data_IF_590886177839
#
_entry.id   IF_590886177839
#
_cell.length_a   1.000
_cell.length_b   1.000
_cell.length_c   1.000
_cell.angle_alpha   90.00
_cell.angle_beta   90.00
_cell.angle_gamma   90.00
#
_symmetry.space_group_name_H-M   'P 1'
#
loop_
_entity.id
_entity.type
_entity.pdbx_description
1 polymer ?
#
# COMPACT_ATOMS: atom_id res chain seq x y z
N UNK A 1 -6.08 -14.71 -9.92
CA UNK A 1 -6.29 -13.56 -9.15
C UNK A 1 -7.48 -13.85 -8.58
N UNK A 2 -6.74 -13.17 -7.29
CA UNK A 2 -7.67 -13.16 -5.99
C UNK A 2 -7.41 -11.40 -6.40
N UNK A 3 -8.72 -11.13 -6.82
CA UNK A 3 -8.92 -9.89 -6.46
C UNK A 3 -9.60 -9.56 -5.45
N UNK A 4 -8.21 -9.03 -4.49
CA UNK A 4 -8.63 -8.70 -3.00
C UNK A 4 -9.30 -7.37 -2.64
N UNK A 5 -10.43 -7.35 -2.59
CA UNK A 5 -11.78 -6.60 -2.21
C UNK A 5 -10.78 -5.69 -0.94
N UNK A 6 -10.04 -4.82 -1.19
CA UNK A 6 -9.78 -3.72 0.36
C UNK A 6 -10.88 -2.72 0.51
N UNK A 7 -12.00 -2.97 0.36
CA UNK A 7 -12.95 -1.81 1.06
C UNK A 7 -13.41 -2.13 2.19
N UNK A 8 -12.79 -2.50 2.99
CA UNK A 8 -12.60 -3.05 4.48
C UNK A 8 -12.39 -1.41 5.21
N UNK A 9 -11.20 -1.37 4.18
CA UNK A 9 -10.20 -0.30 4.65
C UNK A 9 -10.98 1.41 5.22
N UNK A 10 -11.71 1.44 4.20
CA UNK A 10 -13.18 2.72 3.72
C UNK A 10 -13.74 2.94 5.47
N UNK A 11 -13.09 4.34 5.82
CA UNK A 11 -13.83 4.61 7.30
C UNK A 11 -12.63 4.19 8.50
N UNK A 12 -11.60 3.32 7.99
CA UNK A 12 -10.39 3.10 8.96
C UNK A 12 -9.35 4.06 8.83
N UNK A 13 -8.73 4.25 9.89
CA UNK A 13 -7.62 5.08 10.16
C UNK A 13 -6.30 4.41 9.83
N UNK A 14 -5.89 5.11 9.16
CA UNK A 14 -3.96 5.13 9.32
C UNK A 14 -3.43 4.92 10.99
N UNK A 15 -3.18 3.91 11.44
CA UNK A 15 -2.71 4.16 12.90
C UNK A 15 -0.96 4.14 13.21
N UNK A 16 -0.88 3.33 12.12
CA UNK A 16 1.31 3.41 12.14
C UNK A 16 1.48 3.12 10.98
N UNK A 17 2.88 4.11 10.84
CA UNK A 17 3.88 3.67 10.00
C UNK A 17 5.12 2.79 10.34
N UNK A 18 5.39 1.77 10.01
CA UNK A 18 6.92 1.01 10.39
C UNK A 18 7.96 0.69 9.70
N UNK A 19 8.86 1.16 9.04
CA UNK A 19 10.26 0.72 8.71
C UNK A 19 10.75 -0.20 8.94
N UNK A 20 10.64 -1.29 8.20
CA UNK A 20 11.91 -2.97 8.45
C UNK A 20 12.68 -2.39 7.49
N UNK A 21 13.80 -2.39 7.92
CA UNK A 21 15.29 -2.51 6.65
C UNK A 21 14.53 -2.55 5.24
N UNK A 22 14.22 -3.30 4.46
CA UNK A 22 13.65 -3.50 3.24
C UNK A 22 12.34 -3.51 2.75
N UNK A 23 11.55 -3.53 3.89
CA UNK A 23 10.34 -3.24 3.57
C UNK A 23 9.50 -2.63 4.61
N UNK A 24 7.86 -2.02 4.32
CA UNK A 24 7.40 -0.99 5.16
C UNK A 24 5.82 -1.62 5.68
N UNK A 25 5.45 -1.21 6.59
CA UNK A 25 4.42 -1.99 7.00
C UNK A 25 3.28 -0.67 7.27
N UNK A 26 1.82 -0.47 6.69
CA UNK A 26 1.13 0.30 7.25
C UNK A 26 -0.08 -0.69 8.46
N UNK A 27 -0.56 -0.19 8.79
CA UNK A 27 -1.81 -0.54 9.50
C UNK A 27 -2.84 0.62 10.33
N UNK A 28 -3.42 0.03 9.81
CA UNK A 28 -5.25 0.62 9.36
C UNK A 28 -6.23 -0.27 10.83
N UNK A 29 -6.39 0.47 11.89
CA UNK A 29 -7.38 -0.14 13.18
C UNK A 29 -7.63 -1.54 12.50
N UNK A 30 -6.67 -2.59 12.86
CA UNK A 30 -6.95 -4.16 12.95
C UNK A 30 -6.78 -4.39 11.46
N UNK A 31 -6.00 -4.10 10.52
CA UNK A 31 -5.77 -4.32 8.72
C UNK A 31 -4.29 -3.88 8.94
N UNK A 32 -3.74 -4.67 8.25
CA UNK A 32 -2.21 -4.20 8.31
C UNK A 32 -1.71 -4.85 6.72
N UNK A 33 -0.89 -4.43 6.48
CA UNK A 33 0.24 -4.54 4.89
C UNK A 33 1.38 -4.46 5.38
N UNK A 34 2.02 -5.15 4.86
CA UNK A 34 3.87 -5.84 4.57
C UNK A 34 3.79 -5.76 2.98
N UNK A 35 4.87 -4.34 3.00
CA UNK A 35 4.87 -3.70 1.50
C UNK A 35 6.44 -3.86 1.03
N UNK A 36 7.01 -4.83 0.76
CA UNK A 36 8.22 -4.85 -0.32
C UNK A 36 8.05 -4.31 -1.60
N UNK A 37 7.08 -3.35 -1.91
CA UNK A 37 7.18 -2.81 -3.39
C UNK A 37 7.35 -0.99 -2.90
N UNK A 38 7.74 -0.32 -4.16
CA UNK A 38 8.25 0.63 -4.15
C UNK A 38 6.56 1.76 -3.83
N UNK A 39 6.29 2.79 -3.14
CA UNK A 39 5.39 3.39 -2.57
C UNK A 39 5.64 4.72 -3.42
N UNK A 40 4.37 5.41 -3.73
CA UNK A 40 4.21 6.66 -4.14
C UNK A 40 3.18 7.47 -2.78
N UNK A 41 4.16 8.18 -2.23
CA UNK A 41 2.95 9.27 -1.49
C UNK A 41 2.47 10.48 -2.38
N UNK A 42 1.02 11.20 -2.23
CA UNK A 42 0.69 12.39 -3.01
C UNK A 42 0.17 13.34 -2.00
N UNK A 43 0.51 14.06 -1.51
CA UNK A 43 -0.04 15.07 -1.08
C UNK A 43 0.50 16.21 -0.49
N UNK A 44 -0.59 17.45 -0.57
CA UNK A 44 -0.15 18.88 -0.91
C UNK A 44 0.54 19.34 -1.99
N UNK A 45 0.27 18.79 -2.95
CA UNK A 45 0.62 19.09 -4.26
C UNK A 45 2.66 18.69 -4.67
N UNK A 46 2.50 17.45 -3.03
CA UNK A 46 4.14 17.32 -3.16
C UNK A 46 3.75 15.49 -3.88
N UNK A 47 4.23 15.47 -4.66
CA UNK A 47 4.48 13.80 -5.16
C UNK A 47 5.93 13.28 -4.48
N UNK A 48 6.29 11.65 -3.73
CA UNK A 48 7.60 11.31 -3.32
C UNK A 48 7.27 9.63 -3.70
N UNK A 49 8.39 9.12 -3.88
CA UNK A 49 8.53 7.67 -3.41
C UNK A 49 9.67 7.24 -2.58
N UNK A 50 9.16 6.14 -2.39
CA UNK A 50 10.27 4.99 -1.44
C UNK A 50 11.90 5.57 -2.23
N UNK A 51 12.25 6.22 -1.30
CA UNK A 51 14.46 6.10 -1.46
C UNK A 51 14.18 7.66 -1.08
N UNK A 52 13.47 8.50 -1.40
CA UNK A 52 13.33 10.00 -1.69
C UNK A 52 13.70 10.48 -0.32
N UNK A 53 14.04 11.76 0.05
CA UNK A 53 14.73 12.07 1.17
C UNK A 53 13.13 12.43 1.70
N UNK A 54 12.54 12.83 0.98
CA UNK A 54 11.16 13.67 1.72
C UNK A 54 9.92 12.64 1.98
N UNK A 55 10.13 11.20 1.43
CA UNK A 55 9.49 10.46 1.37
C UNK A 55 8.81 9.66 3.10
N UNK A 56 9.52 9.68 3.97
CA UNK A 56 9.64 9.19 5.51
C UNK A 56 8.26 10.14 5.92
N UNK A 57 8.69 11.51 5.73
CA UNK A 57 7.71 12.89 6.38
C UNK A 57 6.50 12.53 5.85
N UNK A 58 6.22 12.23 4.48
CA UNK A 58 5.49 12.68 3.76
C UNK A 58 4.63 11.88 4.09
N UNK A 59 5.22 10.21 4.31
CA UNK A 59 3.97 9.02 4.51
C UNK A 59 3.54 8.67 6.03
N UNK A 60 4.87 9.58 6.69
CA UNK A 60 3.92 9.74 8.26
C UNK A 60 3.19 10.75 8.54
N UNK A 61 3.16 12.04 7.66
CA UNK A 61 2.04 12.85 7.43
C UNK A 61 0.60 12.20 6.98
N UNK A 62 0.89 11.43 6.86
CA UNK A 62 -0.79 10.33 6.45
C UNK A 62 -0.98 9.71 8.01
N UNK A 63 -0.77 9.50 8.81
CA UNK A 63 -1.09 8.78 10.13
C UNK A 63 -2.17 9.67 11.06
N UNK A 64 -2.56 8.96 11.03
CA UNK A 64 -4.21 10.10 11.82
C UNK A 64 -5.37 10.18 10.84
N UNK A 65 -4.94 10.05 9.40
CA UNK A 65 -6.51 10.12 8.56
C UNK A 65 -7.11 9.36 8.55
N UNK A 66 -8.35 9.47 7.73
CA UNK A 66 -9.41 8.26 7.99
C UNK A 66 -9.19 8.21 5.88
N UNK A 67 -9.65 6.70 5.60
CA UNK A 67 -9.26 6.41 3.81
C UNK A 67 -10.79 6.67 4.04
N UNK A 68 -11.08 7.39 2.74
CA UNK A 68 -12.12 7.48 1.63
C UNK A 68 -12.45 6.36 0.82
N UNK A 69 -11.40 5.71 -0.07
CA UNK A 69 -11.38 4.77 -0.64
C UNK A 69 -10.43 4.21 -1.24
N UNK A 70 -10.43 3.01 -1.42
CA UNK A 70 -9.33 2.20 -2.01
C UNK A 70 -9.52 1.85 -3.00
N UNK A 71 -8.85 2.06 -4.15
CA UNK A 71 -8.65 1.50 -5.53
C UNK A 71 -7.72 0.77 -6.51
N UNK A 72 -8.22 -0.52 -6.95
CA UNK A 72 -7.15 -1.40 -7.19
C UNK A 72 -7.24 -1.18 -8.79
N UNK A 73 -6.03 -1.12 -9.31
CA UNK A 73 -5.93 -1.10 -11.36
C UNK A 73 -4.82 -2.12 -11.43
N UNK A 74 -5.44 -2.93 -11.97
CA UNK A 74 -5.19 -4.08 -12.46
C UNK A 74 -3.05 -3.59 -13.11
N UNK A 75 -2.12 -4.79 -12.27
CA UNK A 75 -0.91 -4.56 -13.19
C UNK A 75 -0.09 -3.27 -12.61
N UNK A 76 -0.71 -2.03 -11.99
CA UNK A 76 -0.22 -0.78 -11.88
C UNK A 76 0.11 -0.16 -10.44
N UNK A 77 -1.24 -0.51 -9.64
CA UNK A 77 -1.20 -0.63 -8.18
C UNK A 77 -2.38 -0.40 -7.86
N UNK A 78 -2.10 -0.54 -6.22
CA UNK A 78 -3.21 -0.37 -5.62
C UNK A 78 -2.80 1.09 -4.55
N UNK A 79 -3.61 1.81 -4.89
CA UNK A 79 -4.01 3.05 -3.87
C UNK A 79 -5.39 3.31 -3.15
N UNK A 80 -4.64 3.92 -2.14
CA UNK A 80 -5.83 4.39 -0.79
C UNK A 80 -5.66 5.88 -0.90
N UNK A 81 -6.79 6.46 -0.84
CA UNK A 81 -7.17 7.50 -0.90
C UNK A 81 -7.43 7.62 0.15
N UNK A 82 -7.39 9.12 1.11
CA UNK A 82 -8.17 9.64 2.30
C UNK A 82 -8.95 11.06 2.39
N UNK A 83 -9.63 10.84 3.80
CA UNK A 83 -10.22 12.03 3.48
C UNK A 83 -10.12 13.36 2.55
N UNK A 84 -8.42 14.01 3.09
CA UNK A 84 -8.12 15.02 2.27
C UNK A 84 -7.30 15.09 1.41
N UNK A 85 -7.88 13.99 0.17
CA UNK A 85 -7.32 13.71 -0.99
C UNK A 85 -5.92 13.55 -1.31
N UNK A 86 -4.71 13.31 0.09
CA UNK A 86 -3.86 12.66 0.03
C UNK A 86 -3.78 11.15 -0.51
N UNK A 87 -2.91 10.61 -1.04
CA UNK A 87 -2.73 9.21 -1.82
C UNK A 87 -1.67 8.48 -1.24
N UNK A 88 -2.03 7.36 -0.82
CA UNK A 88 -0.66 6.37 -0.42
C UNK A 88 -0.70 5.24 -1.80
N UNK A 89 -0.19 4.96 -2.86
CA UNK A 89 0.04 4.03 -3.73
C UNK A 89 1.16 2.85 -3.88
N UNK A 90 1.37 1.79 -3.67
CA UNK A 90 1.67 0.78 -4.06
C UNK A 90 2.07 0.27 -5.43
N UNK A 91 3.27 0.30 -5.84
CA UNK A 91 2.99 -0.40 -7.25
C UNK A 91 3.02 -1.78 -7.13
N UNK A 92 2.45 -1.92 -8.37
CA UNK A 92 2.04 -3.40 -8.92
C UNK A 92 2.47 -3.76 -10.31
N UNK A 93 3.38 -2.55 -10.85
CA UNK A 93 4.54 -2.92 -11.83
C UNK A 93 5.29 -4.01 -11.75
N UNK A 94 5.05 -4.66 -13.08
CA UNK A 94 6.05 -6.03 -13.10
C UNK A 94 7.42 -5.53 -12.83
N UNK A 95 8.17 -4.59 -13.83
CA UNK A 95 9.45 -3.64 -13.79
C UNK A 95 9.67 -2.78 -12.22
N UNK A 96 9.12 -2.98 -11.09
CA UNK A 96 9.24 -2.44 -9.61
C UNK A 96 9.38 -3.95 -9.15
N UNK A 97 9.42 -5.28 -9.27
CA UNK A 97 9.08 -6.23 -8.86
C UNK A 97 10.71 -6.27 -8.15
N UNK A 98 11.04 -6.35 -6.82
CA UNK A 98 12.63 -7.17 -6.37
C UNK A 98 12.70 -8.56 -6.12
N UNK A 99 10.90 -9.41 -5.46
CA UNK A 99 10.84 -10.96 -5.58
C UNK A 99 9.49 -10.96 -5.87
N UNK A 100 8.86 -12.18 -5.37
CA UNK A 100 7.55 -12.81 -6.06
C UNK A 100 6.86 -12.64 -5.60
N UNK A 101 6.76 -11.35 -3.98
CA UNK A 101 5.77 -11.06 -3.48
C UNK A 101 5.90 -9.50 -3.80
N UNK A 102 4.48 -8.83 -3.67
CA UNK A 102 3.78 -7.41 -3.63
C UNK A 102 3.66 -6.83 -2.34
N UNK A 103 3.24 -7.75 -1.71
CA UNK A 103 2.67 -7.03 0.01
C UNK A 103 1.77 -8.50 -0.23
N UNK A 104 1.75 -8.65 1.82
CA UNK A 104 1.11 -9.32 2.61
C UNK A 104 -0.02 -9.05 2.99
N UNK A 105 -1.15 -8.90 3.76
CA UNK A 105 -2.32 -8.09 4.24
C UNK A 105 -2.85 -9.51 5.13
N UNK A 106 -3.17 -8.67 6.32
CA UNK A 106 -3.76 -8.56 7.61
C UNK A 106 -5.07 -8.50 8.20
N UNK A 107 -6.13 -8.83 8.88
CA UNK A 107 -7.06 -8.14 8.96
C UNK A 107 -8.52 -8.33 8.54
N UNK A 108 -8.23 -8.93 6.68
CA UNK A 108 -8.94 -8.81 5.73
C UNK A 108 -10.05 -9.88 5.78
N UNK A 109 -9.95 -11.40 6.88
CA UNK A 109 -10.82 -12.18 6.97
C UNK A 109 -10.24 -13.49 7.15
N UNK A 110 -9.10 -13.82 5.97
CA UNK A 110 -8.03 -14.58 5.58
C UNK A 110 -6.79 -13.76 5.44
N UNK A 111 -5.50 -13.73 5.66
CA UNK A 111 -4.50 -13.58 5.80
C UNK A 111 -4.29 -13.60 3.63
N UNK A 112 -4.25 -12.13 3.03
CA UNK A 112 -4.55 -12.10 1.47
C UNK A 112 -2.24 -12.08 1.42
N UNK A 113 -2.01 -13.21 0.46
CA UNK A 113 -0.88 -12.68 -0.53
C UNK A 113 -0.88 -12.21 -1.67
N UNK A 114 -0.47 -11.55 -2.35
CA UNK A 114 -0.37 -10.88 -3.76
C UNK A 114 0.88 -10.95 -4.16
N UNK A 115 1.09 -12.10 -5.06
CA UNK A 115 2.55 -12.23 -5.89
C UNK A 115 2.27 -11.85 -7.23
N UNK A 116 3.22 -11.78 -7.63
CA UNK A 116 3.82 -11.01 -8.78
C UNK A 116 3.23 -12.59 -9.81
N UNK A 117 2.95 -11.96 -10.94
CA UNK A 117 1.94 -12.15 -12.31
C UNK A 117 3.16 -13.96 -12.65
N UNK A 118 3.86 -14.22 -12.85
CA UNK A 118 4.68 -15.39 -13.37
C UNK A 118 4.60 -16.92 -13.18
N UNK A 119 3.81 -17.38 -11.50
CA UNK A 119 3.81 -18.56 -11.46
C UNK A 119 2.40 -18.63 -12.26
N UNK A 120 2.19 -18.58 -13.38
CA UNK A 120 1.47 -19.93 -14.91
C UNK A 120 2.59 -20.97 -14.90
N UNK A 121 2.79 -22.05 -13.73
CA UNK A 121 3.32 -23.15 -14.14
C UNK A 121 3.08 -23.97 -15.60
N UNK A 122 4.02 -24.28 -16.57
CA UNK A 122 3.39 -24.66 -18.02
C UNK A 122 3.24 -25.95 -17.98
#
# INVERSE_FOLDING_TARGET
MTSGSFQQLEGEQLGAVTFIQDYLQLEFDGHGFSICMPMTVQAGGLTTRTGDNRFRNAICEQIAKRVRSVNTQDSEALTIIFEDDSRISISLRESDYSGPEAFTAHGFGDSIIVHRIDDQVA
#
